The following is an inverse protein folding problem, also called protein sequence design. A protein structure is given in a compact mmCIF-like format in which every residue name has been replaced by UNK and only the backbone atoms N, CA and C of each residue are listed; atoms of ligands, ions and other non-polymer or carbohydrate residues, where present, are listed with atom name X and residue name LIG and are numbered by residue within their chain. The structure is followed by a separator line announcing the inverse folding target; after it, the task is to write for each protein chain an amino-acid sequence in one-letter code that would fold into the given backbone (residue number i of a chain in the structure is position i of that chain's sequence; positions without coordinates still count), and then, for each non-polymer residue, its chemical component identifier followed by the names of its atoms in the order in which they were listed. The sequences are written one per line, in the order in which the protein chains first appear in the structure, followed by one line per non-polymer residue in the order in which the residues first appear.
data_IF_181965469537
#
_entry.id   IF_181965469537
#
_cell.length_a   1.000
_cell.length_b   1.000
_cell.length_c   1.000
_cell.angle_alpha   90.00
_cell.angle_beta   90.00
_cell.angle_gamma   90.00
#
_symmetry.space_group_name_H-M   'P 1'
#
loop_
_entity.id
_entity.type
_entity.pdbx_description
1 polymer ?
#
# COMPACT_ATOMS: atom_id res chain seq x y z
N UNK A 1 -8.99 28.14 4.57
CA UNK A 1 -7.77 29.13 5.16
C UNK A 1 -6.55 28.89 5.74
N UNK A 2 -6.76 27.79 6.76
CA UNK A 2 -6.32 26.30 7.43
C UNK A 2 -5.21 25.68 6.87
N UNK A 3 -5.78 25.19 5.77
CA UNK A 3 -5.48 24.05 5.68
C UNK A 3 -4.36 24.50 3.88
N UNK A 4 -4.42 25.81 3.59
CA UNK A 4 -3.72 26.19 2.52
C UNK A 4 -2.22 26.72 3.08
N UNK A 5 -2.55 27.12 4.40
CA UNK A 5 -1.41 27.80 5.04
C UNK A 5 -0.41 26.35 5.72
N UNK A 6 -1.01 25.14 5.74
CA UNK A 6 -0.51 24.13 6.25
C UNK A 6 0.27 23.62 5.07
N UNK A 7 -0.50 23.25 4.10
CA UNK A 7 0.40 22.73 2.60
C UNK A 7 1.83 23.65 2.14
N UNK A 8 1.46 24.91 2.58
CA UNK A 8 2.61 25.81 2.44
C UNK A 8 3.42 25.39 3.07
N UNK A 9 3.80 25.64 4.12
CA UNK A 9 4.81 25.06 4.94
C UNK A 9 5.13 23.42 5.13
N UNK A 10 4.39 22.75 4.36
CA UNK A 10 4.78 21.34 4.27
C UNK A 10 6.24 21.77 2.96
N UNK A 11 5.49 22.68 2.06
CA UNK A 11 6.35 22.45 0.64
C UNK A 11 7.44 23.26 0.88
N UNK A 12 7.76 23.95 1.97
CA UNK A 12 9.19 24.53 2.29
C UNK A 12 10.35 23.64 3.16
N UNK A 13 9.80 22.80 2.60
CA UNK A 13 10.91 21.65 3.51
C UNK A 13 11.67 20.76 2.23
N UNK A 14 12.44 20.89 1.92
CA UNK A 14 13.63 20.17 0.91
C UNK A 14 13.09 19.00 0.80
N UNK A 15 13.18 17.97 1.68
CA UNK A 15 12.86 16.74 1.59
C UNK A 15 11.55 16.25 1.85
N UNK A 16 10.48 17.26 1.20
CA UNK A 16 9.17 16.38 0.71
C UNK A 16 9.11 17.27 -0.46
N UNK A 17 8.84 16.78 -1.82
CA UNK A 17 7.55 17.37 -3.03
C UNK A 17 6.85 17.00 -3.06
N UNK A 18 5.98 17.89 -3.25
CA UNK A 18 4.62 17.63 -3.05
C UNK A 18 3.99 17.83 -4.62
N UNK A 19 3.16 17.24 -5.29
CA UNK A 19 3.39 16.52 -6.95
C UNK A 19 2.13 17.57 -6.95
N UNK A 20 1.21 17.34 -6.22
CA UNK A 20 -0.53 17.50 -6.63
C UNK A 20 -1.25 17.19 -7.38
N UNK A 21 -1.86 17.40 -8.43
CA UNK A 21 -2.56 16.64 -9.01
C UNK A 21 -2.07 16.09 -10.54
N UNK A 22 -1.39 14.85 -10.72
CA UNK A 22 -0.64 14.55 -12.05
C UNK A 22 -1.27 13.81 -12.45
N UNK A 23 -0.58 13.68 -14.06
CA UNK A 23 -0.99 12.36 -15.54
C UNK A 23 -0.58 11.14 -14.62
N UNK A 24 -1.62 10.53 -15.27
CA UNK A 24 -1.63 9.02 -14.93
C UNK A 24 0.50 8.25 -15.25
N UNK A 25 0.70 8.84 -16.24
CA UNK A 25 1.98 8.50 -16.77
C UNK A 25 3.42 9.00 -15.70
N UNK A 26 3.08 10.25 -15.19
CA UNK A 26 4.25 10.90 -14.50
C UNK A 26 3.88 10.15 -12.57
N UNK A 27 2.48 10.03 -12.63
CA UNK A 27 2.55 9.06 -11.25
C UNK A 27 3.12 7.75 -11.11
N UNK A 28 3.26 6.81 -12.56
CA UNK A 28 3.71 5.60 -12.79
C UNK A 28 5.31 5.68 -12.66
N UNK A 29 5.85 6.77 -13.12
CA UNK A 29 7.28 7.29 -13.30
C UNK A 29 7.64 7.53 -11.82
N UNK A 30 6.76 8.43 -10.78
CA UNK A 30 7.18 8.02 -9.57
C UNK A 30 7.00 7.27 -8.70
N UNK A 31 6.02 6.29 -8.40
CA UNK A 31 5.70 4.96 -8.35
C UNK A 31 7.47 4.12 -8.69
N UNK A 32 6.76 3.34 -9.75
CA UNK A 32 8.71 2.89 -10.24
C UNK A 32 10.37 3.19 -9.31
N UNK A 33 10.18 4.52 -9.61
CA UNK A 33 11.45 5.79 -8.98
C UNK A 33 11.52 5.24 -7.34
N UNK A 34 10.10 4.88 -6.43
CA UNK A 34 9.66 4.77 -5.00
C UNK A 34 10.34 3.31 -4.61
N UNK A 35 11.20 3.39 -3.80
CA UNK A 35 11.24 2.11 -3.22
C UNK A 35 10.35 1.47 -1.84
N UNK A 36 10.01 2.64 -0.90
CA UNK A 36 8.82 2.55 0.33
C UNK A 36 7.18 3.05 -0.12
N UNK A 37 6.56 2.64 0.26
CA UNK A 37 5.19 3.45 -0.69
C UNK A 37 4.24 3.09 0.85
N UNK A 38 3.47 4.41 1.20
CA UNK A 38 2.84 4.50 2.46
C UNK A 38 1.58 4.17 2.26
N UNK A 39 0.65 3.47 3.19
CA UNK A 39 -0.66 3.83 3.27
C UNK A 39 -0.77 3.86 4.88
N UNK A 40 -1.00 5.19 4.81
CA UNK A 40 -1.14 6.01 6.27
C UNK A 40 -2.88 5.85 6.84
N UNK A 41 -3.37 5.64 7.47
CA UNK A 41 -4.76 5.56 7.95
C UNK A 41 -4.95 5.82 9.60
N UNK A 42 -5.67 6.98 9.58
CA UNK A 42 -6.08 7.18 11.06
C UNK A 42 -6.64 6.24 11.79
N UNK A 43 -6.56 5.65 12.89
CA UNK A 43 -7.47 4.79 13.74
C UNK A 43 -8.89 5.45 13.69
N UNK A 44 -9.09 6.87 14.21
CA UNK A 44 -10.03 7.32 14.95
C UNK A 44 -11.08 7.79 13.64
N UNK A 45 -10.67 7.26 12.35
CA UNK A 45 -11.62 7.34 11.15
C UNK A 45 -12.75 6.12 10.90
N UNK A 46 -13.85 6.03 11.08
CA UNK A 46 -14.32 4.86 11.42
C UNK A 46 -15.03 4.63 9.76
N UNK A 47 -14.54 5.83 9.35
CA UNK A 47 -15.44 5.12 7.43
C UNK A 47 -13.85 4.87 6.93
N UNK A 48 -12.84 4.30 7.15
CA UNK A 48 -11.42 3.27 6.51
C UNK A 48 -11.93 2.09 7.11
N UNK A 49 -13.36 1.42 7.82
CA UNK A 49 -13.34 0.43 8.37
C UNK A 49 -13.79 -1.03 7.20
N UNK A 50 -14.33 -0.55 6.11
CA UNK A 50 -14.64 -1.59 4.74
C UNK A 50 -13.95 -1.04 3.58
N UNK A 51 -13.21 -0.13 3.54
CA UNK A 51 -12.66 0.25 2.46
C UNK A 51 -11.51 -0.86 1.76
N UNK A 52 -11.62 -1.32 0.99
CA UNK A 52 -10.98 -2.28 -0.17
C UNK A 52 -9.65 -1.69 -0.13
N UNK A 53 -8.20 -1.80 0.28
CA UNK A 53 -7.15 -1.46 0.50
C UNK A 53 -6.51 -1.83 -1.25
N UNK A 54 -7.38 -1.25 -2.06
CA UNK A 54 -6.89 -0.96 -3.80
C UNK A 54 -4.89 -0.58 -3.73
N UNK A 55 -5.16 0.65 -2.80
CA UNK A 55 -3.73 1.26 -3.02
C UNK A 55 -2.55 0.36 -2.76
N UNK A 56 -2.72 -0.12 -1.58
CA UNK A 56 -1.76 -1.27 -0.94
C UNK A 56 -1.65 -2.50 -2.03
N UNK A 57 -2.67 -2.78 -2.87
CA UNK A 57 -2.57 -3.87 -3.36
C UNK A 57 -1.64 -3.62 -5.24
N UNK A 58 -2.14 -2.19 -5.30
CA UNK A 58 -1.05 -1.62 -6.53
C UNK A 58 0.63 -1.19 -5.99
N UNK A 59 0.86 -0.99 -4.92
CA UNK A 59 2.37 -0.41 -4.29
C UNK A 59 2.70 -2.22 -4.41
N UNK A 60 2.39 -3.29 -3.77
CA UNK A 60 2.83 -4.45 -3.66
C UNK A 60 2.72 -4.98 -5.26
N UNK A 61 2.01 -4.75 -6.40
CA UNK A 61 2.15 -5.22 -7.72
C UNK A 61 2.92 -4.32 -8.12
N UNK A 62 3.58 -3.04 -8.01
CA UNK A 62 4.71 -2.59 -8.54
C UNK A 62 6.12 -2.88 -7.29
N UNK A 63 6.02 -3.84 -6.73
CA UNK A 63 6.82 -4.69 -6.18
C UNK A 63 7.79 -3.71 -4.89
N UNK A 64 6.81 -2.92 -4.24
CA UNK A 64 7.29 -1.53 -3.75
C UNK A 64 6.93 -2.25 -1.93
N UNK A 65 8.06 -1.65 -0.55
CA UNK A 65 7.72 -2.16 0.34
C UNK A 65 6.63 -1.54 1.20
N UNK A 66 5.68 -2.71 0.93
CA UNK A 66 4.55 -0.92 1.94
C UNK A 66 4.27 -0.87 3.41
N UNK A 67 4.70 -0.25 3.71
CA UNK A 67 4.04 0.27 5.41
C UNK A 67 2.88 1.08 5.34
N UNK A 68 2.17 0.56 6.61
CA UNK A 68 0.37 0.26 6.97
C UNK A 68 0.83 1.05 8.56
N UNK A 69 -0.13 1.59 8.57
CA UNK A 69 -0.95 1.47 9.82
C UNK A 69 -2.13 1.22 10.54
N UNK A 70 -2.70 -0.01 9.83
CA UNK A 70 -3.46 -1.10 9.00
C UNK A 70 -3.97 -2.35 8.63
N UNK A 71 -4.03 -2.92 9.55
CA UNK A 71 -3.61 -4.61 9.45
C UNK A 71 -5.32 -5.40 8.45
N UNK A 72 -4.92 -5.56 7.70
CA UNK A 72 -5.51 -6.43 6.98
C UNK A 72 -5.81 -7.73 7.04
N UNK A 73 -7.21 -8.48 7.17
CA UNK A 73 -6.72 -9.78 7.60
C UNK A 73 -6.71 -10.76 6.46
N UNK A 74 -6.89 -10.43 5.37
CA UNK A 74 -6.97 -11.28 3.91
C UNK A 74 -5.49 -10.89 3.78
N UNK A 75 -5.03 -10.50 3.82
CA UNK A 75 -3.40 -9.80 3.80
C UNK A 75 -2.39 -10.83 4.76
N UNK A 76 -1.47 -11.58 4.15
CA UNK A 76 -0.57 -12.61 5.18
C UNK A 76 0.31 -11.79 5.52
N UNK A 77 0.99 -12.24 6.67
CA UNK A 77 1.77 -11.35 7.88
C UNK A 77 3.11 -11.55 6.54
N UNK A 78 3.80 -10.61 6.87
CA UNK A 78 5.01 -10.91 5.84
C UNK A 78 5.14 -9.75 4.36
N UNK A 79 4.23 -9.80 4.38
CA UNK A 79 3.27 -8.92 2.92
C UNK A 79 3.71 -7.49 3.08
N UNK A 80 2.95 -6.97 4.84
CA UNK A 80 3.08 -5.45 4.77
C UNK A 80 3.83 -4.90 6.22
N UNK A 81 4.69 -4.43 5.91
CA UNK A 81 5.51 -3.86 7.37
C UNK A 81 4.48 -2.50 8.15
N UNK A 82 4.19 -3.06 9.17
CA UNK A 82 3.13 -2.61 10.44
C UNK A 82 4.14 -1.21 11.03
N UNK A 83 3.47 -0.24 11.35
CA UNK A 83 3.38 0.91 11.94
C UNK A 83 1.81 1.33 12.67
N UNK A 84 2.17 1.74 14.01
CA UNK A 84 1.09 2.55 14.66
C UNK A 84 1.06 4.14 13.86
N UNK A 85 -0.18 4.38 13.99
CA UNK A 85 -0.57 5.83 13.46
C UNK A 85 0.38 7.04 14.32
N UNK A 86 1.75 6.83 14.23
CA UNK A 86 2.61 8.15 15.08
C UNK A 86 3.89 8.37 14.83
N UNK A 87 4.75 9.21 14.82
CA UNK A 87 6.03 9.34 14.13
C UNK A 87 6.70 8.22 14.39
N UNK A 88 6.96 7.79 15.47
CA UNK A 88 8.37 6.97 16.82
C UNK A 88 7.95 5.28 15.28
N UNK A 89 7.03 4.94 15.61
CA UNK A 89 6.78 3.46 14.59
C UNK A 89 6.99 3.78 14.17
N UNK A 90 6.05 4.77 12.98
CA UNK A 90 6.82 5.07 11.57
C UNK A 90 8.20 5.07 10.94
N UNK A 91 9.36 5.49 11.82
CA UNK A 91 10.45 5.66 11.68
C UNK A 91 10.94 4.47 12.35
N UNK A 92 10.49 3.46 13.05
CA UNK A 92 10.87 2.33 13.48
C UNK A 92 10.78 1.60 11.83
N UNK A 93 9.49 1.82 11.34
CA UNK A 93 9.20 0.93 9.93
C UNK A 93 10.10 0.96 9.01
N UNK A 94 10.38 2.41 8.88
CA UNK A 94 11.15 2.64 7.53
C UNK A 94 12.68 2.24 7.66
N UNK A 95 12.98 2.49 9.06
CA UNK A 95 14.45 2.10 9.83
C UNK A 95 14.19 -0.15 9.35
N UNK A 96 13.31 -0.43 9.49
CA UNK A 96 13.34 -1.98 9.38
C UNK A 96 13.31 -2.19 8.27
N UNK A 97 12.26 -1.19 7.11
CA UNK A 97 13.03 -1.84 5.75
C UNK A 97 14.36 -1.31 5.19
N UNK A 98 15.02 -0.09 5.17
CA UNK A 98 16.11 0.34 5.22
C UNK A 98 17.16 -1.20 5.95
N UNK A 99 17.02 -1.73 6.55
CA UNK A 99 17.88 -2.22 7.21
C UNK A 99 18.08 -4.11 6.86
N UNK A 100 16.95 -4.39 5.64
CA UNK A 100 17.17 -5.42 4.96
C UNK A 100 18.27 -5.67 4.22
N UNK A 101 18.88 -7.19 4.37
CA UNK A 101 19.56 -7.43 3.31
C UNK A 101 19.33 -7.68 2.15
N UNK A 102 20.34 -8.17 1.00
CA UNK A 102 19.72 -7.95 -0.35
C UNK A 102 18.58 -9.37 -0.76
N UNK A 103 19.00 -10.29 0.10
CA UNK A 103 18.66 -11.78 0.49
C UNK A 103 16.78 -11.36 1.01
N UNK A 104 17.04 -11.02 1.91
CA UNK A 104 15.90 -10.06 2.53
C UNK A 104 14.69 -9.89 1.75
N UNK A 105 15.18 -8.71 1.08
CA UNK A 105 14.52 -7.95 -0.04
C UNK A 105 13.96 -9.04 -1.40
N UNK A 106 15.29 -9.89 -1.69
CA UNK A 106 14.77 -11.04 -2.96
C UNK A 106 13.41 -12.02 -2.14
N UNK A 107 13.65 -12.36 -1.40
CA UNK A 107 12.71 -12.98 -0.60
C UNK A 107 11.40 -12.51 -0.43
N UNK A 108 11.47 -11.32 0.11
CA UNK A 108 10.32 -10.47 0.21
C UNK A 108 9.76 -10.39 -1.10
N UNK A 109 10.30 -10.17 -2.21
CA UNK A 109 9.75 -9.57 -3.64
C UNK A 109 8.86 -10.49 -4.09
N UNK A 110 9.70 -12.00 -4.31
CA UNK A 110 9.55 -13.44 -4.00
C UNK A 110 7.90 -13.80 -3.45
N UNK A 111 7.80 -13.33 -2.28
CA UNK A 111 6.86 -13.85 -1.45
C UNK A 111 5.08 -12.75 -1.98
N UNK A 112 5.63 -11.65 -1.82
CA UNK A 112 4.86 -10.45 -2.88
C UNK A 112 4.30 -10.54 -4.11
N UNK A 113 5.50 -11.18 -4.93
CA UNK A 113 5.09 -11.42 -6.64
C UNK A 113 4.04 -13.04 -6.08
N UNK A 114 4.37 -14.00 -5.54
CA UNK A 114 3.44 -14.87 -5.74
C UNK A 114 1.90 -14.70 -4.81
N UNK A 115 1.98 -13.96 -3.64
CA UNK A 115 0.35 -13.32 -3.23
C UNK A 115 -0.13 -12.54 -4.53
N UNK A 116 0.26 -11.71 -4.84
CA UNK A 116 -0.48 -10.90 -6.26
C UNK A 116 -0.95 -12.33 -7.39
N UNK A 117 -0.05 -12.77 -7.39
CA UNK A 117 -0.15 -14.00 -8.76
C UNK A 117 -1.65 -14.42 -8.43
N UNK A 118 -1.31 -15.10 -7.53
CA UNK A 118 -2.18 -16.37 -6.55
C UNK A 118 -3.68 -15.46 -6.28
N UNK A 119 -3.82 -14.05 -6.05
CA UNK A 119 -4.93 -13.81 -5.88
C UNK A 119 -5.62 -13.09 -6.33
N UNK A 120 -4.64 -11.73 -7.11
CA UNK A 120 -5.16 -10.40 -7.73
C UNK A 120 -4.51 -10.57 -9.03
N UNK A 121 -5.52 -11.15 -9.67
CA UNK A 121 -5.37 -11.42 -11.35
C UNK A 121 -6.49 -11.69 -11.82
N UNK A 122 -6.92 -11.07 -13.16
CA UNK A 122 -8.05 -11.41 -13.99
C UNK A 122 -8.53 -12.53 -13.87
N UNK A 123 -7.63 -13.46 -14.27
CA UNK A 123 -7.90 -14.81 -13.83
C UNK A 123 -8.81 -15.56 -12.68
N UNK A 124 -8.75 -14.65 -11.35
CA UNK A 124 -8.61 -14.99 -10.35
C UNK A 124 -10.33 -14.03 -10.16
N UNK A 125 -10.23 -13.04 -10.52
CA UNK A 125 -11.82 -12.20 -10.60
C UNK A 125 -12.87 -12.85 -11.48
N UNK A 126 -11.96 -13.74 -12.42
CA UNK A 126 -13.01 -14.42 -13.38
C UNK A 126 -14.03 -15.44 -12.81
N UNK A 127 -12.71 -16.11 -12.50
CA UNK A 127 -13.03 -17.44 -11.34
C UNK A 127 -13.99 -16.81 -9.90
N UNK A 128 -13.48 -16.38 -9.35
CA UNK A 128 -15.02 -15.53 -8.77
C UNK A 128 -15.62 -15.38 -8.92
N UNK A 129 -16.16 -14.45 -9.72
CA UNK A 129 -17.07 -13.67 -10.40
C UNK A 129 -18.10 -15.23 -11.08
N UNK A 130 -17.51 -16.59 -11.59
CA UNK A 130 -18.57 -17.54 -11.67
C UNK A 130 -18.84 -17.98 -11.36
N UNK A 131 -17.98 -18.00 -9.11
CA UNK A 131 -18.59 -18.92 -8.24
C UNK A 131 -19.46 -18.55 -7.74
N UNK A 132 -19.60 -17.08 -7.41
CA UNK A 132 -20.75 -15.83 -7.45
C UNK A 132 -22.33 -16.08 -7.93
N UNK A 133 -21.75 -16.93 -9.47
CA UNK A 133 -23.44 -16.43 -10.42
C UNK A 133 -23.42 -18.24 -10.28
N UNK A 134 -22.96 -19.28 -9.52
CA UNK A 134 -23.29 -20.47 -9.52
C UNK A 134 -24.00 -20.40 -8.26
N UNK A 135 -23.49 -20.04 -7.27
CA UNK A 135 -23.76 -20.19 -5.89
C UNK A 135 -25.46 -19.31 -5.66
N UNK A 136 -25.80 -18.24 -6.49
CA UNK A 136 -26.87 -17.73 -6.89
C UNK A 136 -27.97 -18.64 -7.27
N UNK A 137 -27.42 -19.58 -8.19
CA UNK A 137 -28.67 -21.06 -8.81
C UNK A 137 -29.17 -21.43 -7.62
N UNK A 138 -28.52 -21.66 -6.21
CA UNK A 138 -29.45 -22.69 -4.75
C UNK A 138 -30.16 -22.10 -4.01
N UNK A 139 -30.93 -20.53 -4.04
CA UNK A 139 -32.28 -19.98 -3.72
C UNK A 139 -33.51 -20.36 -4.40
#
# INVERSE_FOLDING_TARGET
MILILSLVNLIASNNINFYGLIPMDEYKSLLEQSEIAFSLRDPADMEHDFNFPSKILEYLAAGKFVISSKMYSFIPEGILFYCDFNTDSLVKAVKKVQSLSIEEQEAYKIRVYKFIMDNFTESRLIDCLNRLENDQQVF
#
